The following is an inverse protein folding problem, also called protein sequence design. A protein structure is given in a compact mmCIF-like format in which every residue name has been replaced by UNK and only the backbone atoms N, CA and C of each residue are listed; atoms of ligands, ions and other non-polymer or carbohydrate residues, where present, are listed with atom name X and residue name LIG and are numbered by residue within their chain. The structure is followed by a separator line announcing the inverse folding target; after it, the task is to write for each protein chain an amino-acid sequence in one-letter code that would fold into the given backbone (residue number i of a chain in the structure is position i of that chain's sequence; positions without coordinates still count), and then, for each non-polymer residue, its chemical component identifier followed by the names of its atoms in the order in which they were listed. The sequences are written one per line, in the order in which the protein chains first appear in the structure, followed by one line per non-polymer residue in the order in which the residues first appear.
data_IF_680047086401
#
_entry.id   IF_680047086401
#
_cell.length_a   1.000
_cell.length_b   1.000
_cell.length_c   1.000
_cell.angle_alpha   90.00
_cell.angle_beta   90.00
_cell.angle_gamma   90.00
#
_symmetry.space_group_name_H-M   'P 1'
#
loop_
_entity.id
_entity.type
_entity.pdbx_description
1 polymer ?
#
# COMPACT_ATOMS: atom_id res chain seq x y z
N UNK A 1 -10.81 10.75 2.24
CA UNK A 1 -10.42 10.77 1.12
C UNK A 1 -9.49 11.53 0.10
N UNK A 2 -10.37 12.07 -0.18
CA UNK A 2 -9.75 14.00 -0.39
C UNK A 2 -8.61 14.71 0.09
N UNK A 3 -9.06 14.94 1.28
CA UNK A 3 -7.97 16.04 2.13
C UNK A 3 -6.80 14.49 2.06
N UNK A 4 -6.40 13.09 2.60
CA UNK A 4 -5.28 12.41 2.43
C UNK A 4 -4.72 12.67 1.10
N UNK A 5 -5.62 12.65 -0.10
CA UNK A 5 -4.88 12.78 -1.54
C UNK A 5 -4.18 14.45 -1.56
N UNK A 6 -4.72 15.22 -1.31
CA UNK A 6 -4.16 16.21 -1.22
C UNK A 6 -3.04 17.33 -0.40
N UNK A 7 -3.00 16.28 0.46
CA UNK A 7 -2.00 16.11 1.82
C UNK A 7 -0.40 15.34 1.17
N UNK A 8 -0.43 14.41 0.52
CA UNK A 8 1.00 13.57 0.08
C UNK A 8 1.09 13.82 -1.19
N UNK A 9 2.30 14.30 -1.53
CA UNK A 9 3.23 14.16 -2.68
C UNK A 9 3.29 13.46 -3.64
N UNK A 10 3.14 12.11 -3.14
CA UNK A 10 2.83 11.11 -4.32
C UNK A 10 1.95 10.86 -4.75
N UNK A 11 0.80 11.75 -4.45
CA UNK A 11 -0.36 11.90 -5.45
C UNK A 11 -0.70 12.48 -5.95
N UNK A 12 0.52 13.66 -6.48
CA UNK A 12 0.50 14.42 -7.80
C UNK A 12 0.58 13.71 -8.75
N UNK A 13 -0.17 14.15 -9.94
CA UNK A 13 -0.68 13.93 -10.92
C UNK A 13 0.53 13.15 -11.64
N UNK A 14 2.12 13.84 -12.09
CA UNK A 14 3.26 13.63 -12.48
C UNK A 14 3.99 12.48 -11.66
N UNK A 15 3.46 11.98 -10.65
CA UNK A 15 3.99 11.37 -9.53
C UNK A 15 3.98 9.89 -10.37
N UNK A 16 5.45 9.27 -10.36
CA UNK A 16 5.32 8.09 -11.22
C UNK A 16 4.61 6.98 -10.32
N UNK A 17 3.89 5.99 -11.15
CA UNK A 17 2.90 4.51 -10.67
C UNK A 17 4.02 3.39 -11.09
N UNK A 18 3.82 2.47 -10.45
CA UNK A 18 4.20 1.35 -10.93
C UNK A 18 3.50 0.38 -10.36
N UNK A 19 2.27 -0.71 -11.16
CA UNK A 19 1.40 -1.76 -10.60
C UNK A 19 2.11 -3.04 -10.56
N UNK A 20 1.73 -3.52 -9.02
CA UNK A 20 2.12 -5.12 -8.79
C UNK A 20 1.34 -6.18 -9.38
N UNK A 21 2.03 -7.04 -9.75
CA UNK A 21 1.17 -8.09 -10.55
C UNK A 21 1.60 -9.66 -9.33
N UNK A 22 0.42 -9.48 -7.79
CA UNK A 22 1.23 -10.58 -6.94
C UNK A 22 -0.31 -11.11 -6.22
N UNK A 23 -1.16 -10.62 -6.75
CA UNK A 23 -2.58 -11.33 -6.28
C UNK A 23 -3.61 -11.34 -7.78
N UNK A 24 -4.26 -11.95 -8.16
CA UNK A 24 -5.05 -11.79 -9.50
C UNK A 24 -6.54 -11.38 -9.09
N UNK A 25 -6.55 -11.16 -7.30
CA UNK A 25 -7.66 -11.03 -6.71
C UNK A 25 -7.49 -9.40 -6.15
N UNK A 26 -6.52 -8.85 -6.11
CA UNK A 26 -6.25 -7.86 -5.49
C UNK A 26 -5.39 -6.14 -6.71
N UNK A 27 -5.86 -5.38 -6.35
CA UNK A 27 -5.15 -4.17 -7.40
C UNK A 27 -3.65 -3.70 -6.33
N UNK A 28 -2.55 -3.23 -6.88
CA UNK A 28 -2.02 -3.40 -6.36
C UNK A 28 -1.08 -1.94 -7.12
N UNK A 29 -0.68 -1.01 -6.17
CA UNK A 29 0.25 0.21 -7.09
C UNK A 29 0.65 1.00 -6.39
N UNK A 30 2.27 0.96 -6.74
CA UNK A 30 3.06 2.33 -5.68
C UNK A 30 2.52 3.71 -6.67
N UNK A 31 2.58 4.73 -5.64
CA UNK A 31 3.01 6.06 -6.24
C UNK A 31 4.18 6.69 -5.68
N UNK A 32 5.10 6.89 -6.14
CA UNK A 32 5.97 7.77 -5.63
C UNK A 32 6.86 9.08 -5.92
N UNK A 33 6.33 10.23 -5.22
CA UNK A 33 6.39 11.93 -5.55
C UNK A 33 7.42 12.17 -6.58
N UNK A 34 7.45 13.28 -7.28
CA UNK A 34 8.36 13.82 -8.29
C UNK A 34 9.33 13.61 -7.70
N UNK A 35 9.88 13.91 -6.31
CA UNK A 35 11.10 14.80 -5.79
C UNK A 35 11.80 13.01 -5.08
N UNK A 36 10.55 12.06 -5.25
CA UNK A 36 11.67 10.40 -4.69
C UNK A 36 11.46 10.50 -3.09
N UNK A 37 10.75 11.23 -2.75
CA UNK A 37 10.76 11.77 -1.11
C UNK A 37 9.84 10.94 -0.15
N UNK A 38 8.46 10.38 -1.54
CA UNK A 38 7.61 9.90 -0.82
C UNK A 38 7.63 9.10 -1.57
N UNK A 39 7.10 7.75 -0.93
CA UNK A 39 6.19 6.47 -1.28
C UNK A 39 5.03 6.00 -0.89
N UNK A 40 3.80 5.92 -1.37
CA UNK A 40 2.78 5.39 -1.11
C UNK A 40 1.93 4.37 -1.92
N UNK A 41 2.01 3.05 -1.66
CA UNK A 41 1.42 1.90 -1.82
C UNK A 41 -0.33 1.91 -1.94
N UNK A 42 -1.06 1.63 -2.63
CA UNK A 42 -2.36 1.41 -2.84
C UNK A 42 -2.77 0.22 -2.73
N UNK A 43 -3.34 -0.38 -1.92
CA UNK A 43 -3.97 -1.83 -1.58
C UNK A 43 -5.69 -1.90 -1.56
N UNK A 44 -6.11 -2.65 -2.90
CA UNK A 44 -7.42 -3.01 -2.79
C UNK A 44 -7.99 -4.42 -3.16
N UNK A 45 -8.45 -4.30 -2.32
CA UNK A 45 -9.46 -5.86 -2.33
C UNK A 45 -10.96 -5.74 -2.80
N UNK A 46 -10.59 -6.33 -4.46
CA UNK A 46 -12.28 -6.12 -5.00
C UNK A 46 -13.32 -7.76 -5.01
N UNK A 47 -12.83 -8.11 -3.53
CA UNK A 47 -13.75 -8.94 -3.55
C UNK A 47 -14.62 -9.09 -2.44
N UNK A 48 -15.92 -9.95 -1.87
CA UNK A 48 -16.30 -10.53 -0.74
C UNK A 48 -15.74 -11.01 0.24
N UNK A 49 -14.19 -11.15 0.36
CA UNK A 49 -13.81 -12.46 0.75
C UNK A 49 -12.13 -11.66 1.18
N UNK A 50 -11.94 -12.19 2.55
CA UNK A 50 -10.56 -11.59 3.40
C UNK A 50 -9.21 -11.90 2.58
N UNK A 51 -8.62 -11.13 2.35
CA UNK A 51 -7.21 -11.19 1.61
C UNK A 51 -6.32 -11.35 2.50
N UNK A 52 -5.26 -11.90 2.20
CA UNK A 52 -4.00 -11.48 2.72
C UNK A 52 -2.99 -11.52 1.74
N UNK A 53 -1.98 -10.48 1.89
CA UNK A 53 -0.69 -10.65 1.23
C UNK A 53 0.44 -11.01 1.87
N UNK A 54 0.59 -12.65 1.69
CA UNK A 54 1.29 -13.38 2.66
C UNK A 54 2.82 -13.34 2.46
N UNK A 55 3.37 -13.26 0.84
CA UNK A 55 4.88 -12.76 1.30
C UNK A 55 5.69 -12.08 1.00
N UNK A 56 6.60 -11.91 2.03
CA UNK A 56 6.96 -10.30 1.73
C UNK A 56 8.58 -10.56 0.19
N UNK A 57 8.81 -12.09 0.63
CA UNK A 57 9.48 -12.13 -0.98
C UNK A 57 9.27 -11.90 -2.56
N UNK A 58 7.46 -11.73 -2.67
CA UNK A 58 7.08 -11.52 -3.91
C UNK A 58 6.39 -10.31 -4.26
N UNK A 59 7.02 -9.48 -3.47
CA UNK A 59 6.20 -8.21 -3.36
C UNK A 59 7.77 -7.08 -2.95
N UNK A 60 8.02 -6.00 -4.15
CA UNK A 60 9.05 -5.72 -3.61
C UNK A 60 8.41 -4.22 -2.32
N UNK A 61 7.29 -4.19 -2.60
CA UNK A 61 6.29 -3.52 -1.47
C UNK A 61 7.15 -4.03 -0.02
N UNK A 62 7.07 -5.09 0.49
CA UNK A 62 6.89 -5.93 1.49
C UNK A 62 8.67 -6.61 1.94
N UNK A 63 9.33 -6.75 0.97
CA UNK A 63 10.66 -6.54 1.18
C UNK A 63 12.06 -5.51 1.62
N UNK A 64 11.18 -4.27 1.61
CA UNK A 64 11.90 -2.95 2.13
C UNK A 64 11.78 -2.38 3.35
N UNK A 65 10.30 -3.02 3.57
CA UNK A 65 9.73 -2.29 5.07
C UNK A 65 8.84 -3.25 5.85
N UNK A 66 8.89 -3.29 6.83
CA UNK A 66 8.40 -3.65 8.11
C UNK A 66 7.21 -3.36 8.76
N UNK A 67 6.79 -2.45 8.80
CA UNK A 67 5.52 -1.68 9.05
C UNK A 67 5.40 -0.38 8.27
N UNK A 68 3.80 -0.17 7.99
CA UNK A 68 3.05 0.64 7.56
C UNK A 68 2.26 1.26 7.64
N UNK A 69 2.31 2.73 7.56
CA UNK A 69 1.06 3.27 8.42
C UNK A 69 0.05 2.99 7.31
N UNK A 70 -1.02 3.05 7.77
CA UNK A 70 -2.50 3.39 6.56
C UNK A 70 -3.21 4.79 6.79
N UNK A 71 -2.72 5.53 5.51
CA UNK A 71 -3.49 6.96 5.79
C UNK A 71 -4.96 6.99 6.13
N UNK A 72 -5.22 6.33 5.41
CA UNK A 72 -7.01 5.76 5.39
C UNK A 72 -7.49 5.79 6.62
N UNK A 73 -7.08 4.69 7.35
CA UNK A 73 -7.73 4.72 9.17
C UNK A 73 -6.64 5.55 9.66
N UNK A 74 -5.74 5.48 9.59
CA UNK A 74 -4.34 6.29 10.45
C UNK A 74 -4.23 4.93 11.50
N UNK A 75 -4.20 3.74 11.25
CA UNK A 75 -3.49 3.01 11.81
C UNK A 75 -2.27 2.30 11.13
N UNK A 76 -1.12 1.53 12.30
CA UNK A 76 -0.12 1.23 11.93
C UNK A 76 -0.26 -0.49 11.69
N UNK A 77 0.19 -1.04 10.52
CA UNK A 77 0.07 -2.57 10.12
C UNK A 77 1.64 -3.07 9.78
N UNK A 78 2.26 -3.99 10.54
CA UNK A 78 2.88 -4.77 10.93
C UNK A 78 2.79 -6.21 9.47
N UNK A 79 4.17 -6.34 8.69
CA UNK A 79 4.16 -7.06 8.04
C UNK A 79 4.74 -8.22 8.43
N UNK A 80 4.67 -8.90 9.32
CA UNK A 80 4.85 -10.20 10.09
C UNK A 80 4.61 -11.73 9.20
N UNK A 81 5.31 -13.04 9.73
CA UNK A 81 4.74 -13.82 8.94
C UNK A 81 3.44 -13.75 8.83
N UNK A 82 2.29 -13.27 8.81
CA UNK A 82 1.03 -13.54 8.65
C UNK A 82 0.54 -12.30 8.09
N UNK A 83 1.52 -11.42 7.26
CA UNK A 83 1.43 -11.03 6.06
C UNK A 83 0.47 -9.90 6.54
N UNK A 84 -0.24 -8.93 5.40
CA UNK A 84 -0.96 -7.78 5.39
C UNK A 84 -2.43 -8.07 5.45
N UNK A 85 -3.55 -8.55 5.90
CA UNK A 85 -4.90 -8.72 5.67
C UNK A 85 -5.50 -7.96 5.43
N UNK A 86 -6.49 -7.75 4.57
CA UNK A 86 -7.20 -6.84 4.23
C UNK A 86 -8.76 -7.41 3.90
N UNK A 87 -9.89 -6.85 4.59
CA UNK A 87 -11.23 -7.27 4.66
C UNK A 87 -11.99 -6.96 3.36
N UNK A 88 -12.98 -7.68 3.48
CA UNK A 88 -13.71 -7.14 2.35
C UNK A 88 -14.08 -6.21 1.53
N UNK A 89 -13.82 -5.46 0.23
CA UNK A 89 -14.08 -4.29 -0.37
C UNK A 89 -13.13 -3.28 0.15
N UNK A 90 -11.79 -3.84 0.76
CA UNK A 90 -10.78 -2.72 1.64
C UNK A 90 -10.05 -2.09 0.81
N UNK A 91 -9.75 -0.79 0.59
CA UNK A 91 -8.87 -0.06 0.42
C UNK A 91 -7.66 0.27 1.42
N UNK A 92 -6.75 0.12 1.36
CA UNK A 92 -5.12 0.79 1.95
C UNK A 92 -4.29 1.83 1.52
N UNK A 93 -3.96 2.71 1.99
CA UNK A 93 -3.01 3.62 1.41
C UNK A 93 -1.80 3.76 2.23
N UNK A 94 -0.53 2.96 2.18
CA UNK A 94 0.53 2.78 3.16
C UNK A 94 1.95 3.56 2.95
N UNK A 95 2.05 4.01 3.94
CA UNK A 95 3.25 4.47 3.67
C UNK A 95 4.59 3.78 4.51
N UNK A 96 5.35 3.50 3.79
CA UNK A 96 6.43 2.76 4.38
C UNK A 96 7.09 3.43 5.67
N UNK A 97 7.55 2.79 6.88
CA UNK A 97 7.82 3.40 7.99
C UNK A 97 9.06 2.62 8.18
N UNK A 98 10.52 3.31 8.10
CA UNK A 98 11.49 2.29 8.04
C UNK A 98 11.73 2.10 9.46
N UNK A 99 12.25 1.51 10.17
CA UNK A 99 13.02 1.38 11.66
C UNK A 99 14.28 2.31 11.90
#
# INVERSE_FOLDING_TARGET
MLRRRASHPAFHPDAEQHVFDIDPELFVHSRVSVNKDETIFCVYNFTAKEKTIKNPADTELLKKTKKFYDILSGKTHGNGKKGLKLAPYQAMWLVPRGD
#
